data_IF_309708396073
#
_entry.id   IF_309708396073
#
_cell.length_a   1.000
_cell.length_b   1.000
_cell.length_c   1.000
_cell.angle_alpha   90.00
_cell.angle_beta   90.00
_cell.angle_gamma   90.00
#
_symmetry.space_group_name_H-M   'P 1'
#
loop_
_entity.id
_entity.type
_entity.pdbx_description
1 polymer ?
#
# COMPACT_ATOMS: atom_id res chain seq x y z
N UNK A 1 32.54 -17.57 -43.92
CA UNK A 1 31.75 -17.51 -43.52
C UNK A 1 31.77 -16.43 -42.32
N UNK A 2 31.34 -15.17 -42.57
CA UNK A 2 31.28 -14.31 -41.57
C UNK A 2 29.99 -13.15 -40.98
N UNK A 3 29.13 -13.73 -40.51
CA UNK A 3 28.04 -13.07 -39.94
C UNK A 3 28.60 -12.03 -38.96
N UNK A 4 28.49 -10.92 -39.84
CA UNK A 4 28.68 -9.38 -39.15
C UNK A 4 27.57 -9.28 -38.34
N UNK A 5 27.90 -9.12 -37.14
CA UNK A 5 26.44 -8.84 -35.77
C UNK A 5 26.02 -7.56 -36.79
N UNK A 6 24.94 -6.87 -36.73
CA UNK A 6 24.63 -5.46 -37.08
C UNK A 6 24.67 -4.98 -35.72
N UNK A 7 25.51 -3.58 -35.46
CA UNK A 7 24.90 -2.75 -34.35
C UNK A 7 23.39 -2.66 -33.61
N UNK A 8 23.33 -2.80 -32.62
CA UNK A 8 21.81 -2.74 -32.38
C UNK A 8 22.03 -1.14 -32.24
N UNK A 9 21.62 -0.56 -32.73
CA UNK A 9 21.35 1.21 -32.95
C UNK A 9 20.01 1.40 -32.61
N UNK A 10 20.17 2.00 -31.46
CA UNK A 10 18.95 2.48 -30.52
C UNK A 10 18.03 3.52 -31.49
N UNK A 11 16.76 2.78 -31.77
CA UNK A 11 15.69 3.38 -31.97
C UNK A 11 15.14 4.50 -31.46
N UNK A 12 15.99 5.82 -31.31
CA UNK A 12 15.39 6.80 -30.32
C UNK A 12 14.49 7.70 -31.19
N UNK A 13 13.45 7.87 -30.71
CA UNK A 13 11.95 8.60 -31.40
C UNK A 13 12.91 10.28 -31.48
N UNK A 14 12.77 10.57 -32.67
CA UNK A 14 12.93 11.85 -32.67
C UNK A 14 12.14 13.24 -31.81
N UNK A 15 11.28 12.69 -30.96
CA UNK A 15 10.43 13.40 -30.11
C UNK A 15 10.81 12.91 -28.85
N UNK A 16 12.01 12.10 -29.08
CA UNK A 16 11.28 11.80 -27.07
C UNK A 16 10.40 11.01 -26.89
N UNK A 17 9.13 10.41 -27.61
CA UNK A 17 8.09 9.97 -27.10
C UNK A 17 8.14 8.45 -27.32
N UNK A 18 8.63 7.87 -26.62
CA UNK A 18 8.42 6.58 -26.67
C UNK A 18 7.82 5.98 -27.66
N UNK A 19 8.33 4.71 -28.53
CA UNK A 19 7.62 4.24 -29.49
C UNK A 19 6.43 3.18 -28.79
N UNK A 20 5.58 3.53 -28.69
CA UNK A 20 4.87 3.24 -28.05
C UNK A 20 3.41 3.33 -28.91
N UNK A 21 2.29 2.46 -29.27
CA UNK A 21 1.18 2.39 -30.04
C UNK A 21 0.14 2.29 -29.03
N UNK A 22 -0.15 3.64 -28.51
CA UNK A 22 -1.27 3.18 -27.23
C UNK A 22 -2.57 3.19 -28.31
N UNK A 23 -3.90 3.14 -27.31
CA UNK A 23 -5.12 3.53 -27.79
C UNK A 23 -5.89 4.64 -28.13
N UNK A 24 -5.15 5.59 -27.20
CA UNK A 24 -5.45 6.91 -27.62
C UNK A 24 -4.16 7.73 -27.22
N UNK A 25 -3.95 9.35 -28.05
CA UNK A 25 -2.83 9.59 -28.38
C UNK A 25 -3.06 11.27 -27.30
N UNK A 26 -2.27 12.02 -26.99
CA UNK A 26 -2.36 12.92 -26.06
C UNK A 26 -1.96 14.40 -27.31
N UNK A 27 -3.01 15.23 -27.28
CA UNK A 27 -3.02 16.26 -28.08
C UNK A 27 -1.98 17.60 -27.79
N UNK A 28 -2.13 17.92 -26.82
CA UNK A 28 -1.32 18.51 -25.51
C UNK A 28 -0.36 18.47 -24.38
N UNK A 29 0.12 19.21 -23.99
CA UNK A 29 1.03 18.98 -22.94
C UNK A 29 0.77 18.10 -21.64
N UNK A 30 1.33 17.04 -21.17
CA UNK A 30 1.36 16.11 -19.86
C UNK A 30 1.89 17.59 -18.64
N UNK A 31 0.74 17.65 -18.02
CA UNK A 31 1.10 18.92 -17.34
C UNK A 31 -0.25 20.85 -17.18
N UNK A 32 -0.67 20.21 -18.42
CA UNK A 32 -1.87 20.95 -18.73
C UNK A 32 -3.10 20.97 -17.33
N UNK A 33 -3.88 22.29 -16.75
CA UNK A 33 -4.74 21.67 -16.14
C UNK A 33 -5.76 21.14 -16.48
N UNK A 34 -5.90 20.83 -17.82
CA UNK A 34 -6.56 19.76 -18.91
C UNK A 34 -6.16 19.02 -19.88
N UNK A 35 -5.75 18.05 -19.63
CA UNK A 35 -5.17 17.13 -20.73
C UNK A 35 -5.72 16.19 -21.65
N UNK A 36 -5.63 16.18 -22.77
CA UNK A 36 -6.67 15.62 -23.73
C UNK A 36 -5.85 15.05 -24.76
N UNK A 37 -6.65 13.46 -24.87
CA UNK A 37 -6.06 12.47 -25.48
C UNK A 37 -7.11 12.14 -26.94
N UNK A 38 -6.75 11.83 -27.98
CA UNK A 38 -7.60 11.68 -29.22
C UNK A 38 -7.57 10.03 -29.50
N UNK A 39 -8.27 9.22 -29.93
CA UNK A 39 -8.22 7.41 -30.59
C UNK A 39 -6.89 7.93 -31.19
N UNK A 40 -6.12 6.92 -31.15
CA UNK A 40 -5.52 6.49 -31.97
C UNK A 40 -5.90 5.74 -33.74
N UNK A 41 -6.42 5.85 -34.84
CA UNK A 41 -6.73 5.70 -35.81
C UNK A 41 -5.19 4.24 -36.35
N UNK A 42 -4.62 4.28 -35.62
CA UNK A 42 -3.66 3.81 -36.16
C UNK A 42 -3.38 2.30 -34.82
N UNK A 43 -4.26 2.19 -33.76
CA UNK A 43 -4.19 1.34 -33.08
C UNK A 43 -4.65 0.02 -33.35
N UNK A 44 -4.01 -1.34 -32.93
CA UNK A 44 -3.77 -2.63 -34.00
C UNK A 44 -5.05 -3.32 -33.26
N UNK A 45 -5.34 -3.20 -31.77
CA UNK A 45 -6.31 -4.21 -31.66
C UNK A 45 -7.93 -4.00 -32.13
N UNK A 46 -8.26 -5.04 -32.44
CA UNK A 46 -9.86 -4.97 -32.82
C UNK A 46 -10.65 -5.98 -31.76
N UNK A 47 -12.15 -5.84 -32.14
CA UNK A 47 -13.15 -6.70 -31.21
C UNK A 47 -13.20 -8.20 -31.95
N UNK A 48 -14.09 -8.46 -31.82
CA UNK A 48 -14.07 -10.38 -32.44
C UNK A 48 -15.17 -9.80 -33.68
N UNK A 49 -16.25 -8.66 -33.78
CA UNK A 49 -17.06 -7.93 -34.33
C UNK A 49 -15.83 -7.52 -36.18
N UNK A 50 -14.67 -7.11 -35.33
CA UNK A 50 -13.71 -6.24 -36.48
C UNK A 50 -13.33 -4.89 -36.54
N UNK A 51 -14.54 -4.39 -35.29
CA UNK A 51 -14.55 -2.96 -34.59
C UNK A 51 -12.92 -2.76 -34.46
N UNK A 52 -12.20 -1.38 -34.94
CA UNK A 52 -11.26 -1.14 -34.32
C UNK A 52 -11.00 -0.32 -33.05
N UNK A 53 -10.41 -0.91 -32.25
CA UNK A 53 -10.45 0.08 -30.80
C UNK A 53 -9.55 1.25 -30.31
N UNK A 54 -9.67 1.70 -29.42
CA UNK A 54 -10.56 2.09 -28.37
C UNK A 54 -11.81 2.00 -29.15
N UNK A 55 -13.11 1.79 -28.53
CA UNK A 55 -14.48 2.26 -28.50
C UNK A 55 -14.71 3.89 -28.44
N UNK A 56 -13.92 4.60 -27.23
CA UNK A 56 -13.64 6.03 -26.88
C UNK A 56 -13.20 6.32 -27.49
N UNK A 57 -13.75 7.99 -28.59
CA UNK A 57 -13.17 8.77 -29.52
C UNK A 57 -11.96 9.79 -28.41
N UNK A 58 -11.94 9.78 -27.74
CA UNK A 58 -11.32 10.75 -26.59
C UNK A 58 -11.38 10.25 -24.87
N UNK A 59 -10.13 10.74 -24.48
CA UNK A 59 -10.29 10.99 -22.83
C UNK A 59 -9.78 12.70 -22.42
N UNK A 60 -10.36 13.02 -21.55
CA UNK A 60 -10.21 14.30 -21.16
C UNK A 60 -9.85 13.94 -19.24
N UNK A 61 -8.61 14.48 -19.13
CA UNK A 61 -8.08 14.36 -17.32
C UNK A 61 -8.17 15.51 -17.11
N UNK A 62 -9.13 16.38 -16.60
CA UNK A 62 -9.01 17.61 -16.10
C UNK A 62 -8.10 17.37 -14.00
N UNK A 63 -7.19 18.40 -14.61
CA UNK A 63 -6.42 18.40 -13.18
C UNK A 63 -7.61 19.16 -11.61
N UNK A 64 -7.38 18.29 -10.84
CA UNK A 64 -8.32 18.75 -9.62
C UNK A 64 -6.97 19.38 -8.40
N UNK A 65 -6.81 20.81 -8.87
CA UNK A 65 -5.70 20.64 -7.05
C UNK A 65 -6.92 21.01 -5.98
N UNK A 66 -6.25 21.12 -4.58
CA UNK A 66 -7.08 20.82 -3.80
C UNK A 66 -7.29 19.97 -3.10
N UNK A 67 -6.71 18.78 -3.48
CA UNK A 67 -6.68 17.31 -3.35
C UNK A 67 -8.21 16.48 -3.43
N UNK A 68 -8.28 15.83 -2.82
CA UNK A 68 -9.37 14.41 -3.24
C UNK A 68 -10.77 14.92 -3.00
N UNK A 69 -11.17 15.67 -2.09
CA UNK A 69 -12.29 16.06 -1.85
C UNK A 69 -13.01 16.41 -2.94
N UNK A 70 -12.54 17.77 -3.29
CA UNK A 70 -12.58 18.58 -4.79
C UNK A 70 -12.95 17.72 -5.58
N UNK A 71 -12.30 16.77 -6.28
CA UNK A 71 -12.76 15.52 -6.67
C UNK A 71 -13.93 14.21 -6.46
N UNK A 72 -14.06 14.56 -5.57
CA UNK A 72 -15.49 14.04 -4.96
C UNK A 72 -16.54 14.43 -5.16
N UNK A 73 -16.37 15.93 -4.94
CA UNK A 73 -17.51 16.95 -5.28
C UNK A 73 -18.10 16.64 -6.86
N UNK A 74 -17.12 16.38 -8.11
CA UNK A 74 -17.12 16.38 -8.95
C UNK A 74 -17.17 15.17 -9.15
N UNK A 75 -17.25 13.80 -8.50
CA UNK A 75 -17.98 12.55 -8.60
C UNK A 75 -19.37 12.66 -7.99
N UNK A 76 -19.53 13.37 -7.10
CA UNK A 76 -21.01 13.11 -6.63
C UNK A 76 -22.54 14.14 -7.79
N UNK A 77 -21.46 15.11 -8.45
CA UNK A 77 -22.84 15.84 -9.60
C UNK A 77 -22.43 15.16 -11.11
N UNK A 78 -21.83 14.26 -11.15
CA UNK A 78 -21.49 13.19 -12.60
C UNK A 78 -20.75 13.84 -13.80
N UNK A 79 -19.61 14.25 -12.98
CA UNK A 79 -19.28 15.11 -14.29
C UNK A 79 -17.90 13.95 -14.28
N UNK A 80 -17.82 12.78 -13.69
CA UNK A 80 -16.93 11.96 -14.12
C UNK A 80 -17.05 10.70 -14.69
N UNK A 81 -17.05 10.59 -15.78
CA UNK A 81 -17.54 9.56 -17.04
C UNK A 81 -17.08 7.99 -15.98
N UNK A 82 -15.81 7.89 -15.62
CA UNK A 82 -14.85 7.18 -14.92
C UNK A 82 -13.81 6.70 -13.67
N UNK A 83 -13.58 6.75 -12.48
CA UNK A 83 -12.61 6.99 -12.31
C UNK A 83 -12.53 6.24 -10.68
N UNK A 84 -11.23 5.19 -10.44
CA UNK A 84 -10.74 4.40 -9.20
C UNK A 84 -9.66 4.78 -9.04
N UNK A 85 -8.84 6.06 -9.38
CA UNK A 85 -7.75 6.40 -9.25
C UNK A 85 -8.48 8.39 -8.20
N UNK A 86 -7.76 7.98 -6.49
CA UNK A 86 -8.10 8.80 -5.63
C UNK A 86 -9.89 9.16 -5.45
N UNK A 87 -10.20 8.34 -5.51
CA UNK A 87 -11.34 7.81 -5.09
C UNK A 87 -11.31 7.00 -3.63
N UNK A 88 -11.41 6.96 -2.83
CA UNK A 88 -10.86 6.62 -1.30
C UNK A 88 -12.10 6.01 -0.49
N UNK A 89 -12.01 5.03 0.40
CA UNK A 89 -12.65 4.70 0.88
C UNK A 89 -13.83 5.11 2.25
N UNK A 90 -13.13 6.23 2.44
CA UNK A 90 -13.73 7.25 3.74
C UNK A 90 -14.86 7.94 3.02
N UNK A 91 -14.52 8.12 1.58
CA UNK A 91 -15.61 9.04 0.37
C UNK A 91 -17.10 7.52 0.37
N UNK A 92 -16.62 6.56 0.71
CA UNK A 92 -17.38 5.66 0.42
C UNK A 92 -19.25 5.98 0.44
N UNK A 93 -19.10 5.92 1.80
CA UNK A 93 -20.68 6.34 2.01
C UNK A 93 -21.43 7.34 1.43
N UNK A 94 -20.62 8.63 0.93
CA UNK A 94 -21.37 10.01 0.31
C UNK A 94 -21.37 9.59 -1.51
N UNK A 95 -20.70 8.71 -1.43
CA UNK A 95 -20.71 8.42 -3.17
C UNK A 95 -21.84 7.70 -3.19
N UNK A 96 -22.45 6.46 -2.08
CA UNK A 96 -22.75 5.67 -2.66
C UNK A 96 -24.36 6.15 -2.37
N UNK A 97 -24.04 6.75 -1.21
CA UNK A 97 -26.12 7.37 -1.05
C UNK A 97 -26.35 8.50 -2.39
N UNK A 98 -25.40 9.44 -3.00
CA UNK A 98 -24.87 10.27 -4.15
C UNK A 98 -25.18 9.61 -5.48
N UNK A 99 -25.66 8.15 -5.75
CA UNK A 99 -25.52 7.45 -6.76
C UNK A 99 -26.79 7.86 -7.50
N UNK A 100 -27.77 7.71 -7.60
CA UNK A 100 -28.96 8.21 -8.16
C UNK A 100 -29.08 9.40 -8.18
N UNK A 101 -28.64 10.82 -7.56
CA UNK A 101 -28.39 11.99 -7.49
C UNK A 101 -27.04 12.62 -8.83
N UNK A 102 -26.30 12.05 -9.00
CA UNK A 102 -25.57 12.24 -9.76
C UNK A 102 -25.34 11.23 -10.81
N UNK A 103 -26.34 10.03 -11.34
CA UNK A 103 -26.35 9.36 -12.41
C UNK A 103 -25.15 8.44 -12.24
N UNK A 104 -24.52 7.74 -11.50
CA UNK A 104 -23.45 7.00 -11.65
C UNK A 104 -23.39 5.67 -10.51
N UNK A 105 -22.90 4.96 -10.77
CA UNK A 105 -23.11 3.52 -10.13
C UNK A 105 -21.80 3.31 -9.08
N UNK A 106 -21.15 3.04 -7.84
CA UNK A 106 -20.17 3.01 -7.56
C UNK A 106 -19.93 1.63 -7.08
N UNK A 107 -18.95 0.98 -7.82
CA UNK A 107 -18.29 -0.53 -7.64
C UNK A 107 -17.09 -0.46 -6.83
N UNK A 108 -17.37 -1.76 -5.81
CA UNK A 108 -16.62 -2.00 -4.38
C UNK A 108 -15.42 -3.59 -6.14
N UNK A 109 -14.55 -2.73 -6.30
CA UNK A 109 -13.34 -3.78 -6.65
C UNK A 109 -12.87 -4.15 -5.68
N UNK A 110 -12.50 -5.26 -5.71
CA UNK A 110 -11.19 -6.00 -4.82
C UNK A 110 -9.91 -5.74 -5.04
N UNK A 111 -9.19 -5.17 -4.09
CA UNK A 111 -7.91 -4.62 -4.33
C UNK A 111 -6.94 -6.01 -4.93
N UNK A 112 -6.27 -5.87 -6.18
CA UNK A 112 -5.18 -7.11 -6.10
C UNK A 112 -4.51 -7.11 -5.39
N UNK A 113 -3.75 -6.00 -3.97
CA UNK A 113 -3.05 -5.92 -3.35
C UNK A 113 -3.47 -7.65 -2.32
N UNK A 114 -2.94 -8.08 -1.52
CA UNK A 114 -2.86 -8.90 -1.21
C UNK A 114 -3.05 -8.96 0.50
N UNK A 115 -2.80 -7.23 0.81
CA UNK A 115 -3.09 -6.77 2.08
C UNK A 115 -2.96 -5.60 1.59
N UNK A 116 -4.08 -4.66 2.42
CA UNK A 116 -4.17 -3.29 2.61
C UNK A 116 -3.28 -2.57 3.58
N UNK A 117 -3.19 -3.09 4.53
CA UNK A 117 -1.94 -2.67 5.55
C UNK A 117 -1.28 -4.30 6.03
N UNK A 118 0.19 -3.70 5.72
CA UNK A 118 1.11 -5.17 6.37
C UNK A 118 2.51 -4.42 7.07
N UNK A 119 2.79 -5.18 7.97
CA UNK A 119 3.68 -5.33 8.67
C UNK A 119 5.21 -5.75 7.78
N UNK A 120 6.31 -5.26 7.93
CA UNK A 120 7.70 -6.04 7.61
C UNK A 120 8.42 -5.64 8.75
N UNK A 121 9.27 -6.72 9.06
CA UNK A 121 10.02 -6.67 9.78
C UNK A 121 11.81 -6.96 9.02
N UNK A 122 12.29 -5.82 9.21
CA UNK A 122 13.84 -5.31 9.21
C UNK A 122 14.54 -6.81 9.34
N UNK A 123 14.56 -7.87 8.68
CA UNK A 123 15.31 -9.04 8.72
C UNK A 123 17.21 -8.80 8.76
N UNK A 124 17.13 -7.85 8.60
CA UNK A 124 18.82 -7.02 8.48
C UNK A 124 18.89 -6.61 9.49
N UNK A 125 18.64 -5.82 10.43
CA UNK A 125 18.37 -5.47 11.59
C UNK A 125 19.75 -6.20 12.46
N UNK A 126 21.15 -5.47 12.94
CA UNK A 126 22.47 -5.58 13.86
C UNK A 126 21.66 -5.97 15.43
N UNK A 127 22.45 -7.00 16.16
CA UNK A 127 22.27 -6.67 17.23
C UNK A 127 21.38 -7.21 17.90
N UNK A 128 21.23 -7.53 18.98
CA UNK A 128 19.92 -7.97 20.02
C UNK A 128 18.23 -7.68 19.71
N UNK A 129 18.32 -6.63 19.25
CA UNK A 129 17.24 -6.73 18.55
C UNK A 129 16.37 -6.90 17.18
N UNK A 130 17.74 -7.51 16.55
CA UNK A 130 17.41 -7.82 15.00
C UNK A 130 17.76 -9.39 15.27
N UNK A 131 18.25 -10.27 16.79
CA UNK A 131 18.01 -11.84 17.12
C UNK A 131 16.57 -11.64 17.69
N UNK A 132 16.08 -10.26 18.01
CA UNK A 132 15.04 -10.72 18.45
C UNK A 132 13.58 -11.28 16.99
N UNK A 133 13.73 -9.88 16.57
CA UNK A 133 12.68 -9.54 15.10
C UNK A 133 13.15 -11.36 14.11
N UNK A 134 14.25 -12.14 14.14
CA UNK A 134 14.42 -13.31 13.97
C UNK A 134 14.25 -14.33 14.28
N UNK A 135 13.32 -14.18 15.28
CA UNK A 135 12.64 -15.41 16.04
C UNK A 135 10.89 -15.74 15.41
N UNK A 136 10.40 -16.68 15.43
CA UNK A 136 9.24 -17.00 14.77
C UNK A 136 8.19 -16.02 15.94
N UNK A 137 8.82 -16.95 17.11
CA UNK A 137 7.79 -15.93 17.93
C UNK A 137 7.56 -14.71 18.73
N UNK A 138 8.19 -14.14 18.47
CA UNK A 138 8.05 -12.49 18.44
C UNK A 138 7.10 -12.26 17.18
N UNK A 139 7.59 -12.64 16.00
CA UNK A 139 6.64 -12.47 14.85
C UNK A 139 4.97 -12.61 14.96
N UNK A 140 4.94 -13.95 15.79
CA UNK A 140 3.38 -14.63 15.68
C UNK A 140 2.91 -14.14 16.67
N UNK A 141 3.74 -13.26 17.71
CA UNK A 141 3.10 -13.05 18.95
C UNK A 141 2.76 -11.67 18.48
N UNK A 142 3.29 -10.89 17.28
CA UNK A 142 2.82 -9.49 17.44
C UNK A 142 2.00 -9.32 16.17
N UNK A 143 1.35 -10.61 15.66
CA UNK A 143 0.41 -11.26 14.76
C UNK A 143 -0.71 -11.02 15.63
N UNK A 144 -1.02 -11.88 16.54
CA UNK A 144 -1.59 -12.53 17.47
C UNK A 144 -1.98 -10.66 18.33
N UNK A 145 -1.58 -10.31 18.54
CA UNK A 145 -1.51 -8.70 19.26
C UNK A 145 -2.09 -7.82 18.65
N UNK A 146 -2.65 -8.30 17.05
CA UNK A 146 -3.56 -7.18 16.17
C UNK A 146 -4.96 -7.58 16.54
N UNK A 147 -5.45 -6.57 17.05
CA UNK A 147 -6.95 -6.45 16.68
C UNK A 147 -7.78 -6.52 15.18
N UNK A 148 -7.50 -7.04 14.22
CA UNK A 148 -7.77 -7.12 12.99
C UNK A 148 -9.17 -6.42 12.86
N UNK A 149 -10.30 -7.38 13.99
CA UNK A 149 -11.61 -7.30 13.32
C UNK A 149 -12.24 -5.63 13.85
N UNK A 150 -11.68 -5.33 15.13
CA UNK A 150 -11.72 -3.98 15.21
C UNK A 150 -10.97 -2.87 14.18
N UNK A 151 -10.06 -2.83 13.78
CA UNK A 151 -9.61 -2.57 12.33
C UNK A 151 -10.59 -2.62 11.14
N UNK A 152 -10.75 -3.45 10.67
CA UNK A 152 -12.01 -4.03 9.78
C UNK A 152 -12.83 -3.16 10.08
N UNK A 153 -13.56 -2.98 11.54
CA UNK A 153 -15.08 -2.05 11.54
C UNK A 153 -14.30 -0.54 11.70
N UNK A 154 -13.12 -0.09 12.24
CA UNK A 154 -13.22 1.05 12.06
C UNK A 154 -13.01 1.89 11.56
N UNK A 155 -11.76 1.31 10.25
CA UNK A 155 -10.84 1.67 8.97
C UNK A 155 -11.12 1.09 7.62
N UNK A 156 -12.00 0.24 7.90
CA UNK A 156 -12.93 -0.06 6.79
C UNK A 156 -13.90 -0.74 6.32
N UNK A 157 -14.83 0.39 7.78
CA UNK A 157 -16.30 0.37 7.22
C UNK A 157 -16.62 -1.08 7.85
N UNK A 158 -16.41 -1.96 8.09
CA UNK A 158 -16.52 -3.23 8.24
C UNK A 158 -16.54 -4.24 6.53
N UNK A 159 -15.57 -3.57 5.63
CA UNK A 159 -15.61 -4.28 4.89
C UNK A 159 -13.91 -5.12 4.04
N UNK A 160 -14.05 -5.65 3.58
CA UNK A 160 -12.59 -6.15 3.24
C UNK A 160 -12.44 -7.46 3.78
N UNK A 161 -11.57 -8.09 4.07
CA UNK A 161 -11.33 -9.38 4.92
C UNK A 161 -9.83 -9.60 5.66
N UNK A 162 -10.32 -10.35 6.95
CA UNK A 162 -9.40 -10.22 7.96
C UNK A 162 -8.85 -11.67 7.12
N UNK A 163 -7.15 -11.34 7.04
CA UNK A 163 -5.91 -12.02 6.70
C UNK A 163 -4.53 -11.97 6.83
N UNK A 164 -3.73 -12.47 6.47
CA UNK A 164 -2.35 -12.30 6.04
C UNK A 164 -2.21 -11.82 4.90
N UNK A 165 -1.35 -10.96 4.56
CA UNK A 165 -0.16 -10.43 3.46
C UNK A 165 0.09 -11.28 2.29
N UNK A 166 -0.89 -12.57 1.76
CA UNK A 166 -0.23 -13.52 0.79
C UNK A 166 -1.18 -13.06 -0.48
N UNK A 167 -1.09 -13.10 -1.23
CA UNK A 167 -2.23 -13.46 -2.45
C UNK A 167 -3.64 -13.54 -2.38
N UNK A 168 -4.88 -12.68 -3.22
CA UNK A 168 -6.04 -13.50 -2.55
C UNK A 168 -6.52 -14.83 -3.60
N UNK A 169 -7.85 -15.06 -2.98
CA UNK A 169 -8.57 -15.62 -4.18
C UNK A 169 -8.67 -15.47 -5.01
N UNK A 170 -8.44 -16.55 -5.89
CA UNK A 170 -8.30 -15.62 -7.59
C UNK A 170 -7.51 -15.61 -7.75
N UNK A 171 -6.14 -15.14 -7.42
CA UNK A 171 -5.17 -15.40 -7.40
C UNK A 171 -4.19 -16.87 -8.00
N UNK A 172 -3.53 -17.02 -9.24
CA UNK A 172 -3.12 -18.65 -9.57
C UNK A 172 -1.86 -18.79 -8.11
N UNK A 173 -1.30 -17.92 -7.26
CA UNK A 173 -0.49 -18.36 -6.70
C UNK A 173 -1.26 -17.80 -5.03
N UNK A 174 -2.53 -18.29 -5.03
CA UNK A 174 -3.19 -18.40 -3.89
C UNK A 174 -2.75 -19.24 -3.01
N UNK A 175 -1.92 -19.27 -1.59
CA UNK A 175 -1.21 -20.32 -0.62
C UNK A 175 -2.63 -21.33 -0.13
N UNK A 176 -4.08 -20.53 -0.35
CA UNK A 176 -4.81 -21.30 0.52
C UNK A 176 -5.40 -20.35 1.78
N UNK A 177 -6.57 -21.03 1.79
CA UNK A 177 -7.00 -20.33 3.29
C UNK A 177 -6.66 -20.62 4.46
N UNK A 178 -5.99 -21.93 4.81
CA UNK A 178 -4.97 -22.19 6.06
C UNK A 178 -3.77 -20.91 5.86
N UNK A 179 -3.21 -20.81 4.97
CA UNK A 179 -2.17 -20.00 4.98
C UNK A 179 -2.58 -18.27 5.12
N UNK A 180 -3.81 -17.97 4.51
CA UNK A 180 -4.02 -16.83 4.61
C UNK A 180 -4.96 -16.50 5.91
N UNK A 181 -4.84 -17.03 6.36
CA UNK A 181 -5.80 -17.08 7.97
C UNK A 181 -4.97 -17.55 9.19
N UNK A 182 -3.49 -17.78 8.45
CA UNK A 182 -2.77 -18.45 9.83
C UNK A 182 -2.49 -17.15 11.31
N UNK A 183 -2.50 -17.47 12.08
CA UNK A 183 -2.56 -16.43 13.08
C UNK A 183 -3.31 -15.12 13.12
N UNK A 184 -4.24 -15.32 12.95
CA UNK A 184 -4.99 -13.79 12.15
C UNK A 184 -5.69 -13.38 13.39
N UNK A 185 -6.12 -14.45 14.72
CA UNK A 185 -7.08 -14.28 15.46
C UNK A 185 -6.73 -13.13 16.51
N UNK A 186 -7.49 -12.45 17.37
CA UNK A 186 -6.90 -11.37 18.70
C UNK A 186 -6.64 -12.41 19.48
N UNK A 187 -5.58 -12.73 20.27
CA UNK A 187 -5.47 -13.69 21.18
C UNK A 187 -4.22 -12.55 22.17
N UNK A 188 -4.41 -11.83 22.65
CA UNK A 188 -3.50 -11.10 23.30
C UNK A 188 -2.62 -12.29 24.58
N UNK A 189 -3.52 -13.28 25.22
CA UNK A 189 -2.64 -14.04 26.00
C UNK A 189 -1.80 -15.18 25.60
N UNK A 190 -2.23 -15.63 24.21
CA UNK A 190 -1.50 -16.25 23.54
C UNK A 190 0.11 -15.75 23.03
N UNK A 191 0.01 -14.07 22.50
CA UNK A 191 0.51 -13.20 22.22
C UNK A 191 1.98 -13.18 23.53
N UNK A 192 1.26 -13.05 24.88
CA UNK A 192 1.78 -12.67 25.75
C UNK A 192 2.80 -13.93 26.15
N UNK A 193 2.10 -15.38 26.13
CA UNK A 193 3.15 -16.28 26.35
C UNK A 193 4.52 -16.63 24.90
N UNK A 194 3.92 -16.23 23.67
CA UNK A 194 4.88 -16.44 22.90
C UNK A 194 6.03 -14.90 23.46
N UNK A 195 5.66 -14.05 23.95
CA UNK A 195 6.52 -12.78 24.26
C UNK A 195 7.60 -13.20 25.72
N UNK A 196 7.01 -13.93 26.39
CA UNK A 196 7.44 -14.23 27.44
C UNK A 196 9.02 -14.88 27.32
N UNK A 197 8.94 -16.24 25.99
CA UNK A 197 9.76 -17.23 25.54
C UNK A 197 11.24 -16.44 24.80
N UNK A 198 10.58 -15.18 24.36
CA UNK A 198 11.53 -14.02 23.65
C UNK A 198 12.34 -13.09 24.96
N UNK A 199 11.09 -12.19 25.81
CA UNK A 199 11.47 -11.36 26.83
C UNK A 199 10.91 -11.50 27.90
N UNK A 200 11.70 -12.05 28.49
CA UNK A 200 10.90 -12.50 29.78
C UNK A 200 10.61 -12.24 30.86
N UNK A 201 11.71 -11.08 30.98
CA UNK A 201 11.37 -10.09 32.17
C UNK A 201 10.81 -8.80 31.77
N UNK A 202 10.34 -8.06 33.21
CA UNK A 202 9.37 -6.86 32.48
C UNK A 202 10.16 -6.09 33.87
N UNK A 203 9.80 -4.38 33.91
CA UNK A 203 9.78 -3.87 34.39
C UNK A 203 8.66 -3.62 35.52
N UNK A 204 8.79 -2.25 36.57
CA UNK A 204 7.31 -2.57 37.74
C UNK A 204 6.50 -2.10 36.90
N UNK A 205 6.06 -1.28 35.92
CA UNK A 205 4.84 -1.23 35.25
C UNK A 205 4.36 -2.28 34.48
N UNK A 206 5.22 -3.45 34.60
CA UNK A 206 4.79 -4.15 33.61
C UNK A 206 5.42 -4.42 32.18
N UNK A 207 6.07 -3.31 31.55
CA UNK A 207 6.53 -3.27 30.01
C UNK A 207 7.88 -3.83 29.89
N UNK A 208 7.99 -4.91 29.34
CA UNK A 208 8.78 -6.14 28.77
C UNK A 208 10.26 -5.48 28.44
N UNK A 209 11.18 -5.83 28.81
CA UNK A 209 12.64 -5.83 28.83
C UNK A 209 13.52 -6.30 28.57
N UNK A 210 14.52 -6.00 27.10
CA UNK A 210 15.85 -6.40 26.63
C UNK A 210 16.91 -6.14 27.24
N UNK A 211 17.47 -6.61 28.35
CA UNK A 211 18.79 -6.31 28.92
C UNK A 211 17.88 -4.94 30.50
N UNK A 212 18.86 -4.27 30.47
CA UNK A 212 18.09 -2.77 31.04
C UNK A 212 17.05 -2.65 30.21
N UNK A 213 16.99 -2.29 29.22
CA UNK A 213 16.30 -1.55 28.40
C UNK A 213 14.34 -2.01 28.31
N UNK A 214 13.61 -0.92 28.27
CA UNK A 214 12.51 -1.21 27.77
C UNK A 214 12.19 -1.17 26.42
N UNK A 215 11.30 -2.40 25.72
CA UNK A 215 11.54 -2.92 24.46
C UNK A 215 10.64 -1.96 23.39
N UNK A 216 11.09 -1.28 22.71
CA UNK A 216 9.93 0.15 21.94
C UNK A 216 10.21 -0.73 20.44
N UNK A 217 8.75 -0.46 19.35
CA UNK A 217 8.58 -0.94 18.14
C UNK A 217 8.66 0.22 17.99
N UNK A 218 9.28 0.50 17.08
CA UNK A 218 9.07 2.00 16.10
C UNK A 218 8.60 1.69 14.30
N UNK A 219 7.35 2.25 14.45
CA UNK A 219 6.94 1.77 12.96
C UNK A 219 7.31 3.04 12.24
N UNK A 220 8.31 3.76 11.31
CA UNK A 220 8.36 4.37 10.73
C UNK A 220 7.00 4.62 9.59
N UNK A 221 6.23 5.52 9.76
CA UNK A 221 4.88 6.05 8.73
C UNK A 221 5.34 7.00 7.64
N UNK A 222 5.19 6.67 6.38
CA UNK A 222 5.28 7.33 5.09
C UNK A 222 4.08 8.77 4.88
N UNK A 223 5.30 9.45 5.02
CA UNK A 223 4.65 10.65 4.86
C UNK A 223 3.89 11.12 4.05
N UNK A 224 3.39 10.27 2.65
CA UNK A 224 2.83 10.40 1.26
C UNK A 224 1.74 9.80 1.01
N UNK A 225 1.61 8.70 1.86
CA UNK A 225 -0.28 8.43 1.53
C UNK A 225 -1.25 8.50 2.46
N UNK A 226 -1.96 9.30 1.84
CA UNK A 226 -3.08 9.93 2.94
C UNK A 226 -3.94 8.10 3.80
N UNK A 227 -3.72 7.46 2.60
CA UNK A 227 -4.16 6.44 3.50
C UNK A 227 -3.44 5.31 4.35
N UNK A 228 -2.36 5.40 4.49
CA UNK A 228 -1.13 4.69 4.95
C UNK A 228 -1.50 5.69 6.63
N UNK A 229 -1.54 7.20 6.68
CA UNK A 229 -1.12 8.16 7.90
C UNK A 229 -2.88 8.23 8.60
N UNK A 230 -3.69 8.13 7.87
CA UNK A 230 -5.15 8.62 8.41
C UNK A 230 -5.57 7.09 8.94
N UNK A 231 -4.97 5.62 8.62
CA UNK A 231 -5.22 4.60 8.86
C UNK A 231 -4.48 3.88 10.42
N UNK A 232 -3.05 4.19 10.51
CA UNK A 232 -2.48 4.42 12.08
C UNK A 232 -2.71 4.81 12.70
N UNK A 233 -3.17 6.36 12.13
CA UNK A 233 -3.12 7.70 13.22
C UNK A 233 -4.76 7.20 14.01
N UNK A 234 -5.75 6.50 13.62
CA UNK A 234 -6.71 5.67 13.70
C UNK A 234 -6.67 4.72 15.05
N UNK A 235 -5.53 3.57 14.49
CA UNK A 235 -4.85 2.44 15.64
C UNK A 235 -4.47 3.11 16.58
N UNK A 236 -3.90 3.98 16.59
CA UNK A 236 -3.04 4.92 18.06
C UNK A 236 -4.31 5.40 18.70
N UNK A 237 -5.20 6.04 18.27
CA UNK A 237 -6.44 7.03 18.80
C UNK A 237 -7.64 5.98 19.57
N UNK A 238 -7.32 4.63 19.57
CA UNK A 238 -8.13 3.51 20.14
C UNK A 238 -7.46 2.67 20.83
N UNK A 239 -6.50 2.91 21.28
CA UNK A 239 -5.26 2.58 22.35
C UNK A 239 -4.90 0.54 21.88
N UNK A 240 -5.51 0.46 20.26
CA UNK A 240 -5.77 -1.24 20.00
C UNK A 240 -4.10 -1.81 19.70
N UNK A 241 -2.93 -0.65 19.51
CA UNK A 241 -1.41 -0.91 19.52
C UNK A 241 -0.98 -1.24 20.81
N UNK A 242 -1.41 -1.34 21.86
CA UNK A 242 -0.93 -1.14 23.03
C UNK A 242 0.46 -1.91 23.46
N UNK A 243 0.73 -2.90 22.59
CA UNK A 243 2.14 -3.84 22.61
C UNK A 243 3.32 -3.02 21.74
N UNK A 244 3.00 -2.08 21.08
CA UNK A 244 3.39 -1.06 19.76
C UNK A 244 3.65 0.21 20.03
N UNK A 245 3.62 0.78 21.39
CA UNK A 245 4.05 2.73 21.42
C UNK A 245 5.71 2.65 21.46
N UNK A 246 5.77 3.23 20.07
CA UNK A 246 6.31 4.32 19.83
C UNK A 246 6.29 4.85 18.05
N UNK A 247 5.61 5.82 17.89
CA UNK A 247 5.46 6.01 16.64
C UNK A 247 6.37 6.78 16.22
N UNK A 248 8.13 7.17 15.37
CA UNK A 248 8.50 7.90 14.74
C UNK A 248 8.48 8.62 13.57
N UNK A 249 7.54 9.93 13.39
CA UNK A 249 7.42 10.19 12.25
C UNK A 249 8.54 10.83 11.66
N UNK A 250 8.82 9.26 10.42
CA UNK A 250 10.44 9.97 9.33
C UNK A 250 10.45 11.33 9.04
N UNK A 251 11.78 12.02 8.42
CA UNK A 251 11.58 13.42 7.73
C UNK A 251 11.03 12.85 6.79
N UNK A 252 10.73 13.91 5.73
CA UNK A 252 10.33 14.41 4.21
C UNK A 252 10.48 12.98 2.98
N UNK A 253 9.58 12.98 2.26
CA UNK A 253 9.87 11.98 1.03
C UNK A 253 11.21 11.24 0.51
N UNK A 254 11.84 12.12 0.60
CA UNK A 254 13.39 11.85 -0.28
C UNK A 254 14.09 11.30 0.81
N UNK A 255 13.82 11.27 2.20
CA UNK A 255 14.62 10.99 3.57
C UNK A 255 14.27 8.93 3.66
N UNK A 256 13.07 8.93 3.64
CA UNK A 256 12.70 7.64 3.85
C UNK A 256 12.95 6.60 2.53
N UNK A 257 12.67 6.98 1.20
CA UNK A 257 13.00 6.49 0.39
C UNK A 257 14.73 6.51 -0.08
N UNK A 258 15.39 7.13 0.21
CA UNK A 258 17.09 7.17 0.32
C UNK A 258 17.02 5.95 1.34
N UNK A 259 16.79 6.04 2.98
CA UNK A 259 17.18 5.06 3.56
C UNK A 259 17.12 3.58 3.39
N UNK A 260 15.56 3.29 2.61
CA UNK A 260 15.31 1.93 1.91
C UNK A 260 15.98 2.04 0.85
N UNK A 261 16.71 2.61 0.30
CA UNK A 261 17.64 2.77 -1.16
C UNK A 261 18.96 1.83 -0.70
N UNK A 262 19.62 2.57 0.21
CA UNK A 262 20.69 2.33 1.23
C UNK A 262 20.79 0.89 1.86
N UNK A 263 19.32 0.23 1.99
CA UNK A 263 19.30 -1.07 2.55
C UNK A 263 18.97 -2.06 1.39
N UNK A 264 18.37 -1.60 0.11
CA UNK A 264 17.76 -2.43 -0.87
C UNK A 264 19.02 -2.38 -2.11
N UNK A 265 19.58 -1.23 -2.48
CA UNK A 265 20.85 -0.82 -3.23
C UNK A 265 21.58 -1.75 -3.37
N UNK A 266 21.72 -2.89 -2.54
CA UNK A 266 23.32 -3.87 -2.65
C UNK A 266 22.43 -5.22 -3.40
N UNK A 267 21.49 -5.11 -3.67
CA UNK A 267 20.22 -6.16 -4.17
C UNK A 267 19.54 -5.65 -4.82
N UNK A 268 19.50 -5.12 -6.52
CA UNK A 268 18.44 -5.08 -6.87
C UNK A 268 16.99 -5.52 -6.97
N UNK A 269 16.20 -4.57 -6.99
CA UNK A 269 14.69 -4.86 -6.81
C UNK A 269 13.89 -3.76 -7.29
N UNK A 270 13.10 -3.69 -8.25
CA UNK A 270 12.32 -2.70 -8.54
C UNK A 270 10.98 -2.09 -7.68
N UNK A 271 11.15 -1.22 -7.96
CA UNK A 271 10.00 -0.16 -7.23
C UNK A 271 8.52 -0.55 -6.66
N UNK A 272 8.35 -1.21 -5.42
CA UNK A 272 7.07 -1.80 -4.61
C UNK A 272 6.54 -0.44 -3.67
N UNK A 273 4.88 -0.51 -4.12
CA UNK A 273 4.07 0.52 -3.08
C UNK A 273 4.06 -0.15 -1.98
N UNK A 274 4.08 0.75 -0.82
CA UNK A 274 2.81 0.64 0.24
C UNK A 274 3.40 0.10 1.97
N UNK A 275 4.73 -1.15 1.79
CA UNK A 275 4.90 -1.57 2.86
C UNK A 275 5.79 -0.41 4.18
N UNK A 276 4.90 -0.64 5.45
CA UNK A 276 5.38 -0.61 6.98
C UNK A 276 6.71 -1.14 7.18
N UNK A 277 7.82 -0.42 7.78
CA UNK A 277 8.46 -1.36 8.03
C UNK A 277 8.48 -1.23 9.60
N UNK A 278 8.93 -2.13 10.68
CA UNK A 278 9.17 -2.34 11.84
C UNK A 278 10.35 -2.62 12.32
N UNK A 279 11.02 -1.50 13.57
CA UNK A 279 12.06 -1.53 13.84
C UNK A 279 12.28 -1.71 15.60
N UNK A 280 12.89 -2.34 16.43
CA UNK A 280 13.36 -2.45 17.27
C UNK A 280 14.13 -1.52 17.97
N UNK A 281 14.00 -0.48 19.24
CA UNK A 281 14.98 0.08 19.34
C UNK A 281 15.63 0.26 20.80
N UNK A 282 16.66 0.02 21.63
CA UNK A 282 16.82 -0.04 23.24
C UNK A 282 16.52 1.75 23.19
N UNK A 283 15.52 1.93 24.39
CA UNK A 283 15.60 3.47 24.91
C UNK A 283 16.02 3.49 26.34
N UNK A 284 17.07 4.34 25.76
CA UNK A 284 18.08 4.50 26.75
C UNK A 284 17.37 5.70 28.21
N UNK A 285 17.28 4.71 29.16
CA UNK A 285 16.63 5.31 30.42
C UNK A 285 17.43 6.85 31.38
N UNK A 286 16.82 8.16 31.22
CA UNK A 286 17.70 9.25 31.42
C UNK A 286 17.79 9.14 33.24
#
# INVERSE_FOLDING_TARGET
MDRAVRPQGQIKSETGQACESPPWKFTNRLGDPVVLAERNPYFWAVDPAGNQLPYLDGIQLTLVEGGTDLGTLKALQGEIDMQGRHIQLDQFTVLKEGEAAGDYRVFQWPTFAGSDIAFFFNMSLPGPSGDAIRTKELRQALSLAIDRASIQQTNFLGLGQIRQGVPGPGHAHYPGDDIAQLRTEYDPDAANALLDMVFPNKDGEGFRMNGEDRIVLDIPLPTHSAHGRTRLSRLDAHGKLWALRRMSTPPTRTTHFARWQKIVGRYGVERGYGGLHLQLHRQEVA
#
